data_IF_371946340558
#
_entry.id   IF_371946340558
#
_cell.length_a   1.000
_cell.length_b   1.000
_cell.length_c   1.000
_cell.angle_alpha   90.00
_cell.angle_beta   90.00
_cell.angle_gamma   90.00
#
_symmetry.space_group_name_H-M   'P 1'
#
loop_
_entity.id
_entity.type
_entity.pdbx_description
1 polymer ?
#
# COMPACT_ATOMS: atom_id res chain seq x y z
N UNK A 1 -17.61 1.55 -12.83
CA UNK A 1 -16.70 1.06 -12.83
C UNK A 1 -16.82 -1.01 -12.65
N UNK A 2 -16.06 -1.44 -13.02
CA UNK A 2 -16.29 -3.43 -13.06
C UNK A 2 -15.17 -3.98 -12.00
N UNK A 3 -16.16 -4.59 -11.03
CA UNK A 3 -15.53 -5.39 -9.77
C UNK A 3 -14.88 -6.33 -10.76
N UNK A 4 -15.60 -6.85 -11.84
CA UNK A 4 -14.64 -7.80 -12.88
C UNK A 4 -13.39 -7.49 -12.87
N UNK A 5 -13.22 -6.82 -13.31
CA UNK A 5 -11.82 -6.16 -14.00
C UNK A 5 -10.74 -6.32 -12.54
N UNK A 6 -11.13 -6.03 -11.26
CA UNK A 6 -10.73 -6.08 -10.56
C UNK A 6 -10.10 -7.47 -9.61
N UNK A 7 -10.94 -8.29 -9.91
CA UNK A 7 -11.35 -9.92 -9.65
C UNK A 7 -10.18 -10.35 -10.51
N UNK A 8 -10.40 -10.07 -12.33
CA UNK A 8 -9.41 -10.76 -12.81
C UNK A 8 -7.84 -10.60 -12.80
N UNK A 9 -7.97 -9.23 -12.48
CA UNK A 9 -6.06 -8.82 -12.40
C UNK A 9 -5.90 -9.21 -10.78
N UNK A 10 -6.80 -9.20 -9.83
CA UNK A 10 -5.97 -9.85 -8.50
C UNK A 10 -5.70 -11.40 -8.48
N UNK A 11 -5.96 -11.94 -9.64
CA UNK A 11 -5.66 -13.56 -9.85
C UNK A 11 -4.29 -13.94 -10.48
N UNK A 12 -3.42 -12.20 -10.98
CA UNK A 12 -2.25 -12.53 -11.14
C UNK A 12 -1.10 -13.04 -9.99
N UNK A 13 -1.75 -12.00 -8.46
CA UNK A 13 -1.14 -12.18 -7.71
C UNK A 13 -1.48 -13.46 -6.53
N UNK A 14 -0.85 -13.66 -5.72
CA UNK A 14 -1.16 -14.58 -4.36
C UNK A 14 -2.00 -13.42 -3.52
N UNK A 15 -2.67 -14.01 -2.40
CA UNK A 15 -3.03 -13.43 -1.51
C UNK A 15 -3.11 -13.34 0.05
N UNK A 16 -2.48 -13.06 0.58
CA UNK A 16 -2.22 -13.35 2.29
C UNK A 16 -3.20 -12.53 2.99
N UNK A 17 -4.65 -12.95 2.80
CA UNK A 17 -6.17 -11.93 3.17
C UNK A 17 -5.79 -12.75 5.00
N UNK A 18 -5.83 -11.71 5.73
CA UNK A 18 -5.92 -11.89 7.35
C UNK A 18 -7.79 -11.61 7.39
N UNK A 19 -8.73 -12.82 7.04
CA UNK A 19 -10.29 -12.50 7.09
C UNK A 19 -10.19 -13.27 8.26
N UNK A 20 -11.08 -12.36 9.47
CA UNK A 20 -11.94 -12.83 10.85
C UNK A 20 -13.09 -13.42 9.88
N UNK A 21 -13.57 -14.76 10.27
CA UNK A 21 -14.90 -15.51 9.81
C UNK A 21 -16.15 -14.72 10.51
N UNK A 22 -15.52 -14.69 12.11
CA UNK A 22 -16.91 -14.01 13.01
C UNK A 22 -17.35 -12.54 12.44
N UNK A 23 -16.87 -11.39 11.37
CA UNK A 23 -16.79 -10.37 10.98
C UNK A 23 -18.44 -10.19 10.00
N UNK A 24 -19.27 -9.77 10.69
CA UNK A 24 -20.45 -8.99 9.68
C UNK A 24 -20.05 -7.88 9.19
N UNK A 25 -19.42 -8.55 7.33
CA UNK A 25 -18.59 -7.50 6.66
C UNK A 25 -19.59 -6.47 6.44
N UNK A 26 -20.89 -6.43 6.16
CA UNK A 26 -21.99 -5.44 6.30
C UNK A 26 -21.93 -4.43 7.04
N UNK A 27 -22.14 -5.00 8.35
CA UNK A 27 -22.43 -4.09 9.47
C UNK A 27 -21.20 -3.17 9.78
N UNK A 28 -20.25 -3.80 9.74
CA UNK A 28 -18.33 -2.83 9.65
C UNK A 28 -18.43 -1.99 8.80
N UNK A 29 -18.86 -1.89 7.07
CA UNK A 29 -18.98 -1.42 6.31
C UNK A 29 -19.94 -0.45 6.87
N UNK A 30 -21.05 -0.72 6.85
CA UNK A 30 -21.92 0.35 7.54
C UNK A 30 -21.69 1.20 8.70
N UNK A 31 -21.26 0.88 9.66
CA UNK A 31 -19.93 1.81 11.10
C UNK A 31 -19.01 2.71 10.10
N UNK A 32 -18.17 1.99 9.03
CA UNK A 32 -17.21 2.88 8.92
C UNK A 32 -17.77 4.03 7.70
N UNK A 33 -18.45 3.82 7.30
CA UNK A 33 -19.59 4.77 6.12
C UNK A 33 -20.47 6.04 6.68
N UNK A 34 -20.64 5.33 8.07
CA UNK A 34 -21.72 6.17 9.05
C UNK A 34 -20.52 7.14 9.95
N UNK A 35 -19.26 6.90 10.23
CA UNK A 35 -18.23 7.35 11.05
C UNK A 35 -17.94 8.48 10.29
N UNK A 36 -17.40 8.13 8.68
CA UNK A 36 -16.81 9.13 7.54
C UNK A 36 -18.04 9.71 7.47
N UNK A 37 -19.08 9.23 7.40
CA UNK A 37 -20.29 10.27 7.02
C UNK A 37 -20.20 9.99 5.89
N UNK A 38 -19.68 9.46 4.72
CA UNK A 38 -19.56 9.28 3.19
C UNK A 38 -20.16 7.79 2.57
N UNK A 39 -20.24 7.65 1.74
CA UNK A 39 -20.62 6.15 1.11
C UNK A 39 -19.43 5.92 0.18
N UNK A 40 -18.64 4.43 0.98
CA UNK A 40 -17.68 4.39 -0.20
C UNK A 40 -18.16 4.08 -2.01
N UNK A 41 -17.07 4.01 -2.60
CA UNK A 41 -16.99 3.88 -4.01
C UNK A 41 -17.58 2.23 -4.16
N UNK A 42 -18.75 1.55 -4.51
CA UNK A 42 -18.80 0.44 -4.75
C UNK A 42 -17.64 -0.83 -5.50
N UNK A 43 -16.89 -0.80 -5.89
CA UNK A 43 -16.13 -1.53 -6.00
C UNK A 43 -15.26 -1.70 -5.02
N UNK A 44 -15.27 -0.80 -4.71
CA UNK A 44 -14.43 -0.74 -3.42
C UNK A 44 -15.14 -1.54 -2.04
N UNK A 45 -15.88 -1.35 -2.14
CA UNK A 45 -16.88 -1.70 -0.88
C UNK A 45 -16.67 -3.35 -1.33
N UNK A 46 -16.74 -3.94 -2.56
CA UNK A 46 -16.90 -4.85 -2.94
C UNK A 46 -15.65 -6.15 -2.95
N UNK A 47 -14.17 -4.75 -3.08
CA UNK A 47 -13.09 -5.23 -2.63
C UNK A 47 -12.71 -5.64 -0.91
N UNK A 48 -13.28 -4.51 -0.22
CA UNK A 48 -13.51 -4.89 1.05
C UNK A 48 -13.68 -6.23 1.11
N UNK A 49 -15.48 -6.57 0.80
CA UNK A 49 -15.85 -7.84 1.15
C UNK A 49 -15.31 -8.88 0.42
N UNK A 50 -14.31 -8.70 -0.69
CA UNK A 50 -13.91 -9.92 -1.22
C UNK A 50 -12.57 -10.53 -0.71
N UNK A 51 -12.04 -9.29 -0.52
CA UNK A 51 -10.30 -9.27 0.20
C UNK A 51 -9.86 -8.95 1.37
N UNK A 52 -11.04 -8.08 1.74
CA UNK A 52 -10.78 -7.74 2.88
C UNK A 52 -9.18 -6.56 3.11
N UNK A 53 -8.65 -6.78 4.68
CA UNK A 53 -6.85 -6.44 4.68
C UNK A 53 -6.47 -7.57 4.12
N UNK A 54 -5.23 -7.15 3.16
CA UNK A 54 -4.49 -8.71 2.45
C UNK A 54 -3.30 -7.80 2.57
N UNK A 55 -1.81 -8.67 2.30
CA UNK A 55 -0.79 -8.36 1.57
C UNK A 55 -0.98 -9.07 -0.16
N UNK A 56 -0.55 -8.35 -0.68
CA UNK A 56 0.01 -9.12 -2.21
C UNK A 56 1.17 -9.49 -2.78
N UNK A 57 1.31 -10.91 -2.98
CA UNK A 57 2.56 -11.42 -3.51
C UNK A 57 2.56 -11.87 -4.78
N UNK A 58 3.54 -11.37 -5.28
CA UNK A 58 4.29 -12.34 -6.49
C UNK A 58 4.07 -13.14 -6.65
N UNK A 59 3.54 -14.35 -8.11
CA UNK A 59 3.40 -15.67 -8.26
C UNK A 59 4.28 -15.91 -8.98
N UNK A 60 4.87 -15.02 -9.42
CA UNK A 60 6.28 -15.68 -10.08
C UNK A 60 7.77 -15.75 -9.15
N UNK A 61 7.57 -16.92 -9.10
CA UNK A 61 8.76 -17.87 -8.12
C UNK A 61 9.84 -17.79 -8.86
N UNK A 62 10.91 -17.16 -9.15
CA UNK A 62 12.23 -17.91 -9.44
C UNK A 62 12.71 -18.31 -8.60
N UNK A 63 14.21 -19.44 -7.80
CA UNK A 63 14.75 -19.59 -7.10
C UNK A 63 15.65 -18.45 -6.90
N UNK A 64 16.26 -17.27 -8.15
CA UNK A 64 17.13 -16.28 -8.12
C UNK A 64 16.65 -15.12 -8.23
N UNK A 65 15.48 -14.57 -7.84
CA UNK A 65 15.13 -13.04 -8.20
C UNK A 65 13.25 -13.41 -7.45
N UNK A 66 13.65 -12.89 -6.43
CA UNK A 66 11.84 -12.37 -5.75
C UNK A 66 11.39 -11.46 -6.32
N UNK A 67 10.28 -11.00 -6.23
CA UNK A 67 9.55 -10.16 -6.88
C UNK A 67 8.30 -9.18 -5.91
N UNK A 68 8.36 -8.09 -5.89
CA UNK A 68 7.59 -7.12 -5.40
C UNK A 68 6.15 -6.72 -5.92
N UNK A 69 5.20 -7.08 -5.26
CA UNK A 69 3.60 -6.29 -5.93
C UNK A 69 4.00 -4.95 -6.07
N UNK A 70 4.21 -3.93 -6.75
CA UNK A 70 4.20 -2.21 -7.22
C UNK A 70 3.04 -1.68 -7.78
N UNK A 71 2.29 -0.28 -7.79
CA UNK A 71 1.76 0.04 -8.72
C UNK A 71 2.62 1.54 -9.44
N UNK A 72 2.10 1.42 -11.07
CA UNK A 72 2.33 2.54 -11.71
C UNK A 72 1.60 3.81 -11.81
N UNK A 73 2.30 4.92 -10.75
CA UNK A 73 1.45 5.91 -10.38
C UNK A 73 1.02 6.94 -11.88
N UNK A 74 0.23 7.98 -11.51
CA UNK A 74 -0.13 9.01 -12.70
C UNK A 74 0.94 9.95 -12.54
N UNK A 75 1.29 10.48 -11.03
CA UNK A 75 2.36 11.24 -10.72
C UNK A 75 3.37 10.65 -9.98
N UNK A 76 4.50 10.96 -10.30
CA UNK A 76 5.07 10.60 -8.97
C UNK A 76 5.54 11.35 -8.00
N UNK A 77 5.88 10.34 -7.10
CA UNK A 77 6.10 10.93 -5.49
C UNK A 77 7.32 11.35 -5.32
N UNK A 78 7.85 11.49 -4.25
CA UNK A 78 9.52 12.39 -4.23
C UNK A 78 10.10 11.35 -3.63
N UNK A 79 9.68 10.08 -3.37
CA UNK A 79 10.39 9.04 -2.74
C UNK A 79 10.76 7.88 -4.20
N UNK A 80 9.94 7.96 -5.32
CA UNK A 80 10.81 6.99 -6.66
C UNK A 80 12.08 7.82 -7.20
N UNK A 81 13.08 7.18 -7.45
CA UNK A 81 13.87 7.03 -8.16
C UNK A 81 13.40 7.73 -9.53
N UNK A 82 14.74 8.33 -10.13
CA UNK A 82 14.88 9.32 -11.06
C UNK A 82 14.24 8.83 -12.67
N UNK A 83 14.95 7.45 -12.53
CA UNK A 83 14.56 6.41 -13.80
C UNK A 83 13.54 5.18 -13.17
N UNK A 84 12.76 5.05 -12.17
CA UNK A 84 12.05 4.39 -11.45
C UNK A 84 10.36 4.44 -12.19
N UNK A 85 9.72 3.98 -12.19
CA UNK A 85 8.07 4.09 -13.18
C UNK A 85 7.05 3.53 -12.07
N UNK A 86 7.75 2.53 -10.93
CA UNK A 86 6.53 2.25 -9.97
C UNK A 86 7.25 2.38 -8.27
N UNK A 87 6.01 1.95 -7.48
CA UNK A 87 6.09 2.01 -6.36
C UNK A 87 5.54 1.14 -5.25
N UNK A 88 6.53 0.90 -4.41
CA UNK A 88 5.73 -0.20 -3.74
C UNK A 88 5.17 -0.52 -3.11
N UNK A 89 3.56 -1.38 -3.27
CA UNK A 89 2.38 -1.55 -2.60
C UNK A 89 3.14 -2.23 -0.98
N UNK A 90 2.54 -2.14 -0.07
CA UNK A 90 2.44 -3.17 1.14
C UNK A 90 1.65 -3.41 1.60
N UNK A 91 0.54 -3.50 2.39
CA UNK A 91 -0.63 -4.12 3.03
C UNK A 91 -1.64 -3.01 2.86
N UNK A 92 -2.53 -3.82 2.15
CA UNK A 92 -4.43 -3.42 2.11
C UNK A 92 -5.08 -3.35 3.06
N UNK A 93 -5.84 -2.01 4.13
CA UNK A 93 -6.54 -2.00 4.74
C UNK A 93 -8.00 -2.75 4.57
N UNK A 94 -8.48 -3.06 5.84
CA UNK A 94 -9.44 -4.30 5.68
C UNK A 94 -10.86 -3.74 6.93
N UNK A 95 -11.36 -4.49 6.49
CA UNK A 95 -12.95 -4.66 7.95
C UNK A 95 -12.64 -5.56 8.99
N UNK A 96 -11.24 -6.01 9.09
CA UNK A 96 -10.99 -6.68 10.64
C UNK A 96 -10.01 -5.89 11.37
N UNK A 97 -10.42 -5.82 13.04
CA UNK A 97 -10.14 -5.27 14.03
C UNK A 97 -8.60 -5.46 14.15
N UNK A 98 -7.83 -6.34 13.09
CA UNK A 98 -6.46 -5.81 13.22
C UNK A 98 -5.26 -5.09 13.28
N UNK A 99 -4.39 -5.20 12.89
CA UNK A 99 -2.76 -4.55 12.45
C UNK A 99 -3.33 -3.59 10.98
N UNK A 100 -3.97 -4.38 10.14
CA UNK A 100 -4.41 -4.02 9.00
C UNK A 100 -6.11 -3.54 8.84
N UNK A 101 -6.83 -2.88 9.99
CA UNK A 101 -7.36 -2.17 10.08
C UNK A 101 -7.93 -0.72 9.39
N UNK A 102 -8.76 -0.75 8.48
CA UNK A 102 -9.24 0.64 7.97
C UNK A 102 -9.24 1.65 8.72
N UNK A 103 -10.37 0.93 9.94
CA UNK A 103 -10.98 1.61 10.47
C UNK A 103 -10.14 2.53 11.76
N UNK A 104 -8.92 1.77 12.54
CA UNK A 104 -7.88 2.44 13.02
C UNK A 104 -7.38 3.54 12.12
N UNK A 105 -6.68 2.64 10.86
CA UNK A 105 -6.39 3.58 10.19
C UNK A 105 -6.88 5.11 9.69
N UNK A 106 -8.01 5.05 9.76
CA UNK A 106 -8.85 6.26 9.08
C UNK A 106 -8.67 7.04 10.99
N UNK A 107 -8.94 6.27 12.14
CA UNK A 107 -8.89 7.42 13.21
C UNK A 107 -7.53 7.87 13.60
N UNK A 108 -6.32 6.60 13.13
CA UNK A 108 -5.22 7.25 12.91
C UNK A 108 -4.51 8.53 12.43
N UNK A 109 -5.08 8.63 11.74
CA UNK A 109 -4.50 9.98 10.57
C UNK A 109 -5.93 10.79 10.09
N UNK A 110 -7.02 10.96 11.00
CA UNK A 110 -8.04 11.56 11.33
C UNK A 110 -7.75 13.17 11.16
N UNK A 111 -6.55 13.63 12.39
CA UNK A 111 -6.21 15.09 12.49
C UNK A 111 -5.66 15.46 11.18
N UNK A 112 -4.47 14.32 10.29
CA UNK A 112 -3.91 14.78 9.32
C UNK A 112 -4.68 15.24 7.71
N UNK A 113 -5.45 14.38 7.93
CA UNK A 113 -5.96 14.10 6.25
C UNK A 113 -7.89 15.16 6.50
N UNK A 114 -8.04 16.00 5.01
CA UNK A 114 -9.03 16.35 5.06
C UNK A 114 -10.39 14.93 5.34
N UNK A 115 -11.52 15.77 5.62
CA UNK A 115 -12.24 14.52 5.82
C UNK A 115 -13.02 13.95 4.54
N UNK A 116 -13.01 14.11 3.07
CA UNK A 116 -13.54 13.01 2.31
C UNK A 116 -12.15 11.83 1.66
N UNK A 117 -11.08 12.44 2.52
CA UNK A 117 -9.85 11.13 2.47
C UNK A 117 -9.49 10.48 3.29
N UNK A 118 -9.56 8.71 2.96
CA UNK A 118 -9.26 8.01 3.66
C UNK A 118 -7.94 7.11 3.19
N UNK A 119 -7.30 6.71 4.34
CA UNK A 119 -6.07 5.38 4.13
C UNK A 119 -7.16 4.00 3.29
N UNK A 120 -6.40 3.46 2.34
CA UNK A 120 -7.15 2.41 2.25
C UNK A 120 -5.93 1.18 1.83
N UNK A 121 -4.59 1.39 1.80
CA UNK A 121 -3.26 0.73 2.09
C UNK A 121 -2.05 1.21 2.49
N UNK A 122 -1.15 1.19 2.96
CA UNK A 122 -0.20 1.38 3.88
C UNK A 122 1.31 1.37 2.38
N UNK A 123 2.24 2.31 2.82
CA UNK A 123 3.38 1.88 1.37
C UNK A 123 4.22 2.60 2.42
N UNK A 124 5.53 2.10 2.03
CA UNK A 124 7.05 2.39 2.64
C UNK A 124 6.78 3.44 3.02
N UNK A 125 8.17 3.42 4.57
CA UNK A 125 8.52 4.73 5.54
C UNK A 125 7.38 5.22 5.84
N UNK A 126 6.09 4.62 6.24
CA UNK A 126 5.07 4.99 7.06
C UNK A 126 4.06 5.87 6.15
N UNK A 127 4.25 6.28 4.73
CA UNK A 127 3.23 6.49 3.65
C UNK A 127 1.98 6.01 3.79
N UNK A 128 1.27 6.30 2.99
CA UNK A 128 -0.46 5.88 2.93
C UNK A 128 -0.72 5.99 1.20
N UNK A 129 -1.70 5.21 0.79
CA UNK A 129 -1.94 5.36 -0.04
C UNK A 129 -3.33 5.65 0.06
N UNK A 130 -4.00 6.73 -0.24
CA UNK A 130 -5.62 6.95 0.01
C UNK A 130 -6.22 7.28 -0.99
N UNK A 131 -7.64 6.95 -0.49
CA UNK A 131 -8.72 7.56 -1.66
C UNK A 131 -9.56 8.95 -1.24
N UNK A 132 -9.42 9.52 -2.11
CA UNK A 132 -10.42 11.22 -2.29
C UNK A 132 -11.86 10.26 -2.38
N UNK A 133 -12.61 9.73 -1.06
CA UNK A 133 -14.20 9.40 -1.20
C UNK A 133 -15.44 10.20 -2.52
N UNK A 134 -14.64 12.04 -2.31
CA UNK A 134 -15.64 12.49 -3.18
C UNK A 134 -15.42 12.23 -4.95
N UNK A 135 -14.31 12.36 -4.93
CA UNK A 135 -13.96 12.11 -6.51
C UNK A 135 -13.35 11.13 -6.81
N UNK A 136 -13.46 9.89 -5.86
CA UNK A 136 -13.34 8.74 -6.32
C UNK A 136 -11.65 8.16 -7.33
N UNK A 137 -10.64 9.63 -6.39
CA UNK A 137 -9.00 9.30 -6.88
C UNK A 137 -8.40 8.81 -5.75
N UNK A 138 -7.72 7.70 -6.29
CA UNK A 138 -6.33 7.19 -5.43
C UNK A 138 -5.12 8.04 -5.29
N UNK A 139 -4.42 8.38 -4.20
CA UNK A 139 -3.72 9.23 -3.61
C UNK A 139 -2.62 8.78 -3.41
N UNK A 140 -0.90 8.80 -3.48
CA UNK A 140 -0.59 8.76 -2.18
C UNK A 140 0.27 9.77 -1.65
N UNK A 141 0.52 9.06 -0.21
CA UNK A 141 -0.09 10.40 0.83
C UNK A 141 1.78 10.69 1.64
N UNK A 142 2.60 11.69 1.60
CA UNK A 142 3.92 11.49 2.10
C UNK A 142 3.85 11.81 3.54
N UNK A 143 4.01 10.78 4.16
CA UNK A 143 3.68 11.20 5.99
C UNK A 143 5.02 11.77 6.22
N UNK A 144 5.94 12.50 5.62
CA UNK A 144 7.71 13.48 6.10
C UNK A 144 6.89 14.74 5.55
N UNK A 145 5.98 15.05 4.88
CA UNK A 145 5.57 16.65 4.54
C UNK A 145 4.37 17.11 5.04
N UNK A 146 4.63 17.79 5.73
CA UNK A 146 3.59 19.02 6.08
C UNK A 146 3.28 20.19 5.71
N UNK A 147 2.64 19.93 5.17
CA UNK A 147 2.20 20.98 4.14
C UNK A 147 0.97 20.08 3.46
N UNK A 148 -0.98 20.70 4.40
CA UNK A 148 -1.47 19.94 3.79
C UNK A 148 -2.31 20.03 2.40
N UNK A 149 -1.34 20.75 1.56
CA UNK A 149 -1.87 21.35 -0.17
C UNK A 149 -1.06 20.37 -0.84
N UNK A 150 0.27 19.88 -0.42
CA UNK A 150 1.05 19.26 -1.21
C UNK A 150 1.91 17.62 -0.89
N UNK A 151 1.16 17.39 0.02
CA UNK A 151 1.71 16.10 0.95
C UNK A 151 0.90 14.96 -0.04
N UNK A 152 -0.07 15.12 -1.25
CA UNK A 152 -1.07 14.46 -1.58
C UNK A 152 -0.47 14.33 -3.33
N UNK A 153 -0.31 13.33 -3.78
CA UNK A 153 0.13 12.66 -5.36
C UNK A 153 -0.94 11.90 -5.96
N UNK A 154 -1.06 12.45 -7.07
CA UNK A 154 -2.20 11.58 -8.03
C UNK A 154 -1.77 10.52 -8.26
N UNK A 155 -2.19 9.16 -8.28
CA UNK A 155 -1.61 7.83 -8.37
C UNK A 155 -2.68 6.83 -9.44
N UNK A 156 -3.76 7.40 -9.14
CA UNK A 156 -4.70 6.81 -10.07
C UNK A 156 -5.93 7.56 -10.20
N UNK A 157 -6.84 7.54 -10.93
CA UNK A 157 -8.60 8.70 -11.09
C UNK A 157 -9.26 7.13 -10.75
N UNK A 158 -9.00 6.23 -10.37
CA UNK A 158 -10.19 5.37 -9.79
C UNK A 158 -9.41 4.33 -8.67
N UNK A 159 -10.02 3.86 -7.97
CA UNK A 159 -9.86 2.37 -7.54
C UNK A 159 -9.70 1.07 -8.52
N UNK A 160 -10.84 1.07 -9.37
CA UNK A 160 -10.22 0.19 -10.41
C UNK A 160 -8.85 0.47 -11.28
N UNK A 161 -8.59 1.69 -11.48
CA UNK A 161 -7.30 1.70 -12.15
C UNK A 161 -6.04 1.62 -11.56
N UNK A 162 -5.97 1.79 -9.88
CA UNK A 162 -5.06 1.79 -9.59
C UNK A 162 -5.13 0.16 -9.12
N UNK A 163 -5.76 -0.98 -9.05
CA UNK A 163 -5.65 -2.46 -8.93
C UNK A 163 -4.80 -2.20 -10.49
N UNK A 164 -5.91 -2.03 -11.42
CA UNK A 164 -4.95 -2.35 -12.47
C UNK A 164 -3.76 -2.52 -13.15
N UNK A 165 -3.31 -0.68 -12.38
CA UNK A 165 -1.68 -0.37 -12.61
C UNK A 165 -0.83 -1.62 -12.06
N UNK A 166 -1.09 -2.23 -11.44
CA UNK A 166 -0.40 -3.24 -10.56
C UNK A 166 0.77 -3.93 -11.36
N UNK A 167 1.79 -4.56 -11.18
CA UNK A 167 2.47 -5.15 -11.42
C UNK A 167 3.86 -5.86 -10.67
N UNK A 168 4.32 -6.75 -10.66
CA UNK A 168 5.65 -7.21 -10.15
C UNK A 168 6.46 -6.53 -10.81
N UNK A 169 7.89 -6.29 -9.73
CA UNK A 169 9.24 -5.44 -10.31
C UNK A 169 9.73 -6.57 -9.50
N UNK A 170 11.25 -6.90 -9.78
CA UNK A 170 12.07 -7.74 -9.60
C UNK A 170 12.58 -6.68 -8.26
N UNK A 171 13.07 -7.70 -6.84
CA UNK A 171 13.89 -7.25 -6.06
C UNK A 171 14.95 -7.09 -6.54
N UNK A 172 15.93 -6.21 -6.71
CA UNK A 172 17.28 -5.83 -6.84
C UNK A 172 17.84 -6.00 -5.62
N UNK A 173 18.35 -7.56 -5.75
CA UNK A 173 19.31 -7.85 -4.49
C UNK A 173 20.71 -6.93 -4.40
N UNK A 174 20.48 -6.27 -3.16
CA UNK A 174 21.40 -5.48 -2.76
C UNK A 174 22.82 -6.13 -3.40
N UNK A 175 23.83 -5.82 -4.55
CA UNK A 175 24.97 -5.70 -4.34
C UNK A 175 25.91 -5.59 -3.09
N UNK A 176 25.87 -5.06 -2.17
CA UNK A 176 26.38 -4.83 -1.39
C UNK A 176 26.44 -6.09 -0.18
N UNK A 177 27.47 -6.57 -0.75
CA UNK A 177 28.81 -7.40 -0.26
C UNK A 177 29.70 -6.37 -0.13
N UNK A 178 29.33 -5.56 0.82
CA UNK A 178 30.47 -4.56 1.52
C UNK A 178 31.76 -5.24 1.87
N UNK A 179 32.35 -5.77 0.97
CA UNK A 179 33.78 -6.25 0.88
C UNK A 179 34.71 -5.61 2.24
N UNK A 180 34.63 -6.13 3.42
CA UNK A 180 35.55 -5.80 4.55
C UNK A 180 36.34 -7.01 4.28
N UNK A 181 36.99 -6.79 3.27
CA UNK A 181 38.12 -8.13 2.73
C UNK A 181 38.74 -8.15 3.63
N UNK A 182 39.57 -7.33 4.16
CA UNK A 182 40.29 -7.58 5.59
C UNK A 182 40.62 -6.21 6.59
N UNK A 183 40.39 -6.40 7.59
CA UNK A 183 41.04 -5.51 8.78
C UNK A 183 42.66 -5.61 9.15
N UNK A 184 43.87 -5.20 8.36
CA UNK A 184 44.91 -5.29 9.02
C UNK A 184 45.09 -4.89 10.41
N UNK A 185 45.10 -5.59 11.15
CA UNK A 185 45.56 -4.85 12.53
C UNK A 185 47.44 -4.82 12.41
N UNK A 186 47.49 -3.85 12.60
CA UNK A 186 48.92 -3.64 12.73
C UNK A 186 49.30 -4.32 14.69
N UNK A 187 50.37 -4.66 14.33
CA UNK A 187 50.60 -5.39 15.59
C UNK A 187 50.90 -4.82 16.90
N UNK A 188 51.21 -3.56 16.63
CA UNK A 188 51.52 -1.84 17.40
C UNK A 188 50.25 -2.05 18.44
N UNK A 189 49.23 -2.61 17.97
CA UNK A 189 48.15 -2.73 19.64
C UNK A 189 47.72 -3.63 20.12
N UNK A 190 48.84 -4.85 20.32
CA UNK A 190 48.84 -5.76 21.05
C UNK A 190 50.01 -6.02 21.72
N UNK A 191 50.78 -5.23 22.52
CA UNK A 191 51.81 -4.76 23.38
C UNK A 191 51.84 -4.00 24.05
N UNK A 192 50.28 -3.61 25.00
CA UNK A 192 50.45 -2.52 25.83
C UNK A 192 50.49 -3.79 26.84
#
# INVERSE_FOLDING_TARGET
MSFNNIKQKLKEFSIDAKTDPRINKNEQLKEIEMNIGKQLPSDYKDFLKGYGGCYLESTKTTDEIEYDVCYKPIEKDPWMGKDDDTQLLEDFYGLANDHSSIQKAIDTYSDRFPRNIIPIASSAGGNEICMDIDNEKILFWDHELSHPDKDFFLIANSFEEFILSLVDEPIEADEEDDGILYIELDDDLLNS
#
